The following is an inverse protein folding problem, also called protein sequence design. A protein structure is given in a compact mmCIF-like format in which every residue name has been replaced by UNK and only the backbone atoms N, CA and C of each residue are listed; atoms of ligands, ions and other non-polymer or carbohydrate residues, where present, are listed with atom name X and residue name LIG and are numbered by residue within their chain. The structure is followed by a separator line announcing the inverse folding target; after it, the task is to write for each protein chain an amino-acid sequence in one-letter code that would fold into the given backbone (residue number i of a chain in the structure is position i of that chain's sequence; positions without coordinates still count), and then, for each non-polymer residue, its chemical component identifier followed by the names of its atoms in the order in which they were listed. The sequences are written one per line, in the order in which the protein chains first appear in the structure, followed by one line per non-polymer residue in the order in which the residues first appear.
data_IF_579878301114
#
_entry.id   IF_579878301114
#
_cell.length_a   1.000
_cell.length_b   1.000
_cell.length_c   1.000
_cell.angle_alpha   90.00
_cell.angle_beta   90.00
_cell.angle_gamma   90.00
#
_symmetry.space_group_name_H-M   'P 1'
#
loop_
_entity.id
_entity.type
_entity.pdbx_description
1 polymer ?
#
# COMPACT_ATOMS: atom_id res chain seq x y z
N UNK A 1 -17.26 -8.23 -14.67
CA UNK A 1 -16.17 -8.94 -15.94
C UNK A 1 -14.74 -8.45 -15.48
N UNK A 2 -14.50 -9.65 -14.65
CA UNK A 2 -12.88 -9.30 -13.97
C UNK A 2 -12.40 -10.53 -13.31
N UNK A 3 -11.07 -10.91 -13.24
CA UNK A 3 -9.95 -10.90 -14.17
C UNK A 3 -9.15 -11.78 -14.09
N UNK A 4 -9.50 -12.60 -15.07
CA UNK A 4 -8.42 -14.03 -15.18
C UNK A 4 -7.04 -13.58 -16.58
N UNK A 5 -7.41 -11.86 -16.90
CA UNK A 5 -6.46 -11.49 -17.57
C UNK A 5 -5.85 -10.28 -16.76
N UNK A 6 -4.44 -10.72 -16.96
CA UNK A 6 -3.00 -9.53 -16.32
C UNK A 6 -3.12 -8.58 -17.36
N UNK A 7 -2.94 -7.90 -17.22
CA UNK A 7 -2.50 -6.60 -18.27
C UNK A 7 -1.23 -5.90 -18.30
N UNK A 8 -0.25 -5.55 -19.71
CA UNK A 8 0.78 -5.19 -19.69
C UNK A 8 0.79 -3.36 -20.09
N UNK A 9 1.71 -2.81 -18.74
CA UNK A 9 2.15 -1.08 -18.60
C UNK A 9 3.36 -1.17 -19.10
N UNK A 10 4.05 -1.12 -19.95
CA UNK A 10 4.98 -1.10 -20.57
C UNK A 10 5.99 0.02 -19.97
N UNK A 11 5.44 1.25 -19.27
CA UNK A 11 6.59 2.05 -18.99
C UNK A 11 6.98 1.58 -17.35
N UNK A 12 6.50 0.62 -16.94
CA UNK A 12 7.02 0.19 -15.37
C UNK A 12 6.69 -1.19 -15.46
N UNK A 13 6.89 -2.31 -16.49
CA UNK A 13 7.21 -3.47 -16.92
C UNK A 13 8.84 -3.55 -16.80
N UNK A 14 9.81 -2.81 -17.14
CA UNK A 14 11.40 -3.10 -16.97
C UNK A 14 11.65 -2.26 -16.41
N UNK A 15 13.07 -2.57 -15.31
CA UNK A 15 13.40 -1.50 -14.29
C UNK A 15 14.75 -1.35 -15.50
N UNK A 16 14.41 0.34 -15.51
CA UNK A 16 15.46 0.89 -16.41
C UNK A 16 17.15 0.98 -15.75
N UNK A 17 17.49 0.60 -14.45
CA UNK A 17 18.63 0.55 -13.39
C UNK A 17 19.18 -1.22 -14.36
N UNK A 18 18.37 -2.13 -14.18
CA UNK A 18 19.41 -3.65 -14.64
C UNK A 18 18.40 -4.26 -15.61
N UNK A 19 17.67 -3.36 -16.67
CA UNK A 19 16.96 -3.90 -17.47
C UNK A 19 16.29 -5.14 -17.35
N UNK A 20 16.02 -5.63 -16.33
CA UNK A 20 14.91 -7.02 -16.13
C UNK A 20 13.95 -6.72 -15.67
N UNK A 21 13.06 -7.41 -16.17
CA UNK A 21 10.99 -7.41 -15.69
C UNK A 21 10.97 -7.35 -13.86
N UNK A 22 9.75 -6.43 -13.92
CA UNK A 22 9.78 -5.72 -12.43
C UNK A 22 8.69 -6.86 -12.09
N UNK A 23 8.87 -7.50 -11.16
CA UNK A 23 7.79 -8.00 -10.08
C UNK A 23 6.32 -7.36 -9.61
N UNK A 24 5.09 -8.23 -10.32
CA UNK A 24 4.19 -7.40 -10.15
C UNK A 24 3.67 -7.56 -8.87
N UNK A 25 3.17 -6.54 -8.25
CA UNK A 25 2.73 -6.50 -6.37
C UNK A 25 1.64 -6.30 -6.54
N UNK A 26 0.65 -5.50 -7.22
CA UNK A 26 -0.82 -5.63 -7.25
C UNK A 26 -1.53 -5.06 -8.38
N UNK A 27 -2.55 -5.73 -8.52
CA UNK A 27 -3.51 -4.57 -9.85
C UNK A 27 -5.06 -4.60 -9.16
N UNK A 28 -5.79 -3.40 -9.77
CA UNK A 28 -6.67 -2.86 -9.33
C UNK A 28 -7.57 -2.38 -10.36
N UNK A 29 -8.65 -2.47 -10.60
CA UNK A 29 -9.64 -2.27 -11.58
C UNK A 29 -10.41 -1.68 -10.75
N UNK A 30 -10.79 -0.26 -12.17
CA UNK A 30 -11.41 0.67 -11.03
C UNK A 30 -12.98 0.30 -10.47
N UNK A 31 -13.86 -0.53 -11.57
CA UNK A 31 -14.75 -1.11 -11.35
C UNK A 31 -15.46 -1.88 -10.06
N UNK A 32 -14.17 -2.46 -9.22
CA UNK A 32 -14.24 -3.25 -8.19
C UNK A 32 -13.43 -2.03 -6.96
N UNK A 33 -12.83 -1.07 -7.53
CA UNK A 33 -12.56 0.16 -6.32
C UNK A 33 -12.86 1.20 -6.79
N UNK A 34 -14.18 1.71 -7.29
CA UNK A 34 -14.61 2.85 -7.17
C UNK A 34 -14.30 4.39 -6.66
N UNK A 35 -13.95 3.79 -5.14
CA UNK A 35 -13.51 4.78 -4.26
C UNK A 35 -12.31 5.51 -4.18
N UNK A 36 -11.39 4.40 -4.65
CA UNK A 36 -9.96 4.38 -5.16
C UNK A 36 -9.32 5.55 -5.75
N UNK A 37 -8.42 5.75 -5.77
CA UNK A 37 -8.17 6.98 -7.02
C UNK A 37 -7.21 6.36 -8.14
N UNK A 38 -7.99 6.78 -9.76
CA UNK A 38 -7.68 6.84 -10.42
C UNK A 38 -7.06 8.14 -11.65
N UNK A 39 -6.55 8.16 -12.07
CA UNK A 39 -5.85 9.77 -13.18
C UNK A 39 -7.22 9.40 -14.08
N UNK A 40 -7.37 10.94 -14.69
CA UNK A 40 -8.36 10.71 -15.27
C UNK A 40 -8.48 10.16 -16.72
N UNK A 41 -9.03 9.53 -17.13
CA UNK A 41 -9.28 8.18 -18.28
C UNK A 41 -9.00 7.11 -18.36
N UNK A 42 -8.62 6.82 -17.01
CA UNK A 42 -8.13 5.18 -16.60
C UNK A 42 -8.74 4.57 -15.71
N UNK A 43 -8.44 3.03 -15.77
CA UNK A 43 -9.68 2.43 -15.03
C UNK A 43 -8.94 1.27 -14.67
N UNK A 44 -7.63 1.14 -14.57
CA UNK A 44 -6.70 -0.11 -14.21
C UNK A 44 -5.20 0.58 -13.92
N UNK A 45 -4.93 -0.15 -12.56
CA UNK A 45 -4.15 0.34 -11.65
C UNK A 45 -2.51 -0.55 -11.88
N UNK A 46 -1.69 -1.12 -11.84
CA UNK A 46 -0.51 -1.80 -11.64
C UNK A 46 0.50 -1.35 -10.91
N UNK A 47 0.60 -2.32 -10.15
CA UNK A 47 2.04 -1.69 -8.59
C UNK A 47 3.07 -2.73 -9.47
N UNK A 48 4.27 -2.53 -9.64
CA UNK A 48 5.70 -3.01 -9.67
C UNK A 48 6.32 -2.97 -9.07
N UNK A 49 7.76 -3.59 -8.50
CA UNK A 49 8.74 -3.79 -8.04
C UNK A 49 9.77 -4.51 -8.67
N UNK A 50 11.54 -3.75 -8.76
CA UNK A 50 12.01 -4.65 -8.77
C UNK A 50 13.13 -5.40 -7.79
N UNK A 51 13.20 -6.69 -7.36
CA UNK A 51 13.65 -7.28 -6.90
C UNK A 51 15.54 -7.46 -6.83
N UNK A 52 16.10 -7.23 -8.22
CA UNK A 52 16.95 -7.51 -8.69
C UNK A 52 18.30 -7.08 -7.31
N UNK A 53 18.86 -7.86 -6.95
CA UNK A 53 19.89 -7.55 -5.60
C UNK A 53 20.99 -6.61 -6.52
N UNK A 54 21.28 -5.89 -7.55
CA UNK A 54 22.17 -5.27 -8.11
C UNK A 54 20.99 -3.82 -8.10
N UNK A 55 20.15 -3.79 -8.27
CA UNK A 55 19.21 -2.57 -7.82
C UNK A 55 19.00 -2.13 -6.64
N UNK A 56 18.87 -3.11 -5.17
CA UNK A 56 18.94 -3.23 -4.41
C UNK A 56 19.82 -2.86 -3.16
N UNK A 57 21.13 -2.26 -3.90
CA UNK A 57 21.98 -1.72 -3.20
C UNK A 57 22.05 -0.52 -2.40
N UNK A 58 20.49 0.08 -2.42
CA UNK A 58 19.97 1.63 -1.71
C UNK A 58 18.94 0.43 -1.10
N UNK A 59 18.83 1.06 0.35
CA UNK A 59 17.69 0.53 1.67
C UNK A 59 16.24 0.40 0.97
N UNK A 60 16.19 1.16 0.13
CA UNK A 60 15.02 1.25 -0.71
C UNK A 60 14.40 0.55 -1.50
N UNK A 61 13.15 -0.37 -1.39
CA UNK A 61 12.69 -1.12 -2.51
C UNK A 61 11.36 -0.04 -3.34
N UNK A 62 11.62 0.47 -4.33
CA UNK A 62 10.92 1.43 -5.05
C UNK A 62 9.66 1.00 -5.91
N UNK A 63 8.52 1.02 -5.09
CA UNK A 63 6.88 0.66 -6.00
C UNK A 63 6.91 1.70 -6.88
N UNK A 64 6.50 0.87 -8.34
CA UNK A 64 6.43 1.94 -9.32
C UNK A 64 4.85 1.51 -9.54
N UNK A 65 4.00 2.87 -9.73
CA UNK A 65 2.88 2.67 -10.50
C UNK A 65 2.67 2.85 -11.98
N UNK A 66 1.55 2.05 -12.56
CA UNK A 66 1.46 2.30 -13.84
C UNK A 66 -0.46 2.35 -13.79
N UNK A 67 -0.60 3.46 -14.40
CA UNK A 67 -2.27 3.40 -14.47
C UNK A 67 -2.01 3.36 -15.94
N UNK A 68 -3.70 2.37 -16.84
CA UNK A 68 -4.10 2.76 -17.58
C UNK A 68 -5.30 2.43 -18.00
N UNK A 69 -5.91 2.23 -19.23
CA UNK A 69 -7.17 2.28 -19.90
C UNK A 69 -7.13 0.42 -20.22
N UNK A 70 -8.34 -0.10 -19.70
CA UNK A 70 -7.84 -1.83 -20.08
C UNK A 70 -7.95 -1.78 -21.47
N UNK A 71 -9.08 -1.19 -22.15
CA UNK A 71 -9.60 -1.81 -23.49
C UNK A 71 -7.94 -0.98 -24.75
N UNK A 72 -6.70 0.11 -23.91
CA UNK A 72 -5.40 0.80 -24.82
C UNK A 72 -4.28 -0.34 -24.19
N UNK A 73 -4.45 -1.20 -23.13
CA UNK A 73 -3.44 -2.41 -23.01
C UNK A 73 -3.61 -3.66 -23.63
N UNK A 74 -2.36 -4.20 -23.85
CA UNK A 74 -2.45 -5.62 -24.23
C UNK A 74 -2.55 -6.73 -22.93
N UNK A 75 -3.08 -7.65 -23.22
CA UNK A 75 -2.83 -8.63 -22.38
C UNK A 75 -1.24 -9.27 -22.37
N UNK A 76 -1.69 -9.21 -20.90
CA UNK A 76 0.19 -10.11 -20.79
C UNK A 76 0.22 -11.20 -21.08
N UNK A 77 0.71 -11.99 -22.04
CA UNK A 77 0.38 -13.69 -22.69
C UNK A 77 1.81 -14.00 -22.08
N UNK A 78 2.52 -13.94 -21.74
CA UNK A 78 3.71 -14.62 -20.60
C UNK A 78 3.85 -14.73 -19.47
N UNK A 79 3.54 -16.30 -19.23
CA UNK A 79 3.84 -16.43 -17.73
C UNK A 79 4.68 -15.48 -16.85
N UNK A 80 3.88 -14.88 -15.62
CA UNK A 80 4.50 -13.84 -15.04
C UNK A 80 5.45 -14.56 -14.00
N UNK A 81 6.88 -14.85 -14.23
CA UNK A 81 7.62 -15.03 -13.80
C UNK A 81 7.90 -13.87 -12.04
N UNK A 82 7.13 -14.15 -11.00
CA UNK A 82 6.92 -13.33 -10.24
C UNK A 82 7.20 -14.89 -9.11
N UNK A 83 8.35 -13.68 -8.25
CA UNK A 83 8.38 -14.45 -6.61
C UNK A 83 7.22 -14.42 -5.62
N UNK A 84 6.55 -13.67 -6.13
CA UNK A 84 5.01 -13.62 -5.24
C UNK A 84 4.46 -14.39 -5.82
N UNK A 85 3.41 -15.12 -5.12
CA UNK A 85 2.71 -15.92 -5.79
C UNK A 85 1.20 -14.97 -6.16
N UNK A 86 0.94 -15.50 -7.10
CA UNK A 86 -0.67 -14.98 -7.67
C UNK A 86 -1.54 -15.97 -7.29
N UNK A 87 -2.06 -14.21 -6.60
CA UNK A 87 -3.53 -14.41 -5.52
C UNK A 87 -4.25 -13.71 -6.06
N UNK A 88 -5.82 -14.16 -5.77
CA UNK A 88 -7.03 -13.13 -5.81
C UNK A 88 -7.30 -12.56 -4.13
N UNK A 89 -7.60 -11.29 -4.05
CA UNK A 89 -7.80 -11.43 -2.94
C UNK A 89 -9.26 -10.79 -2.88
N UNK A 90 -9.94 -11.35 -1.36
CA UNK A 90 -11.37 -10.88 -0.97
C UNK A 90 -11.10 -9.76 -0.24
N UNK A 91 -11.41 -8.60 -1.00
CA UNK A 91 -11.46 -7.29 -0.20
C UNK A 91 -12.70 -7.48 0.60
N UNK A 92 -11.70 -6.91 1.83
CA UNK A 92 -12.73 -6.74 3.34
C UNK A 92 -13.05 -4.94 3.46
N UNK A 93 -14.45 -4.30 3.53
CA UNK A 93 -14.78 -3.28 3.75
C UNK A 93 -14.34 -3.24 5.67
N UNK A 94 -13.33 -1.85 6.26
CA UNK A 94 -13.81 -1.79 7.10
C UNK A 94 -13.50 0.06 7.69
N UNK A 95 -13.92 0.41 8.43
CA UNK A 95 -14.04 1.37 9.28
C UNK A 95 -12.78 2.16 10.14
N UNK A 96 -11.67 3.08 9.70
CA UNK A 96 -10.78 3.51 10.59
C UNK A 96 -11.25 4.62 11.16
N UNK A 97 -10.85 4.72 12.62
CA UNK A 97 -10.69 6.03 12.95
C UNK A 97 -9.72 6.83 12.92
N UNK A 98 -9.34 8.20 12.44
CA UNK A 98 -8.43 9.20 12.62
C UNK A 98 -7.46 9.05 13.22
N UNK A 99 -6.22 8.42 13.14
CA UNK A 99 -5.09 8.09 14.25
C UNK A 99 -4.37 9.02 13.33
N UNK A 100 -4.98 10.71 14.05
CA UNK A 100 -3.63 11.31 13.83
C UNK A 100 -2.56 11.09 14.57
N UNK A 101 -1.66 11.35 13.67
CA UNK A 101 -0.29 10.79 14.74
C UNK A 101 0.32 12.10 15.56
N UNK A 102 -0.98 12.61 16.45
CA UNK A 102 -1.12 13.58 17.47
C UNK A 102 -1.65 13.23 18.46
N UNK A 103 -1.48 12.63 19.19
CA UNK A 103 -2.38 11.92 19.92
C UNK A 103 -3.19 13.20 20.71
N UNK A 104 -4.73 12.61 20.58
CA UNK A 104 -5.83 14.74 21.37
C UNK A 104 -5.47 14.41 22.87
N UNK A 105 -5.79 14.99 23.24
CA UNK A 105 -5.40 15.71 25.04
C UNK A 105 -6.33 14.25 25.50
N UNK A 106 -7.67 13.99 25.00
CA UNK A 106 -8.41 13.07 24.91
C UNK A 106 -7.63 11.62 25.31
N UNK A 107 -6.92 11.44 24.20
CA UNK A 107 -6.40 9.88 23.88
C UNK A 107 -5.13 9.95 24.59
N UNK A 108 -3.93 10.83 24.99
CA UNK A 108 -3.09 11.05 26.00
C UNK A 108 -3.82 10.88 27.56
N UNK A 109 -4.93 11.15 27.97
CA UNK A 109 -5.29 10.95 29.39
C UNK A 109 -5.77 9.54 29.02
N UNK A 110 -6.64 9.05 28.21
CA UNK A 110 -6.74 7.24 27.95
C UNK A 110 -5.92 6.92 28.23
N UNK A 111 -5.07 6.80 27.41
CA UNK A 111 -3.91 6.07 27.23
C UNK A 111 -2.78 5.60 28.93
N UNK A 112 -2.67 6.94 29.85
CA UNK A 112 -2.13 7.21 30.92
C UNK A 112 -2.92 6.52 32.19
N UNK A 113 -4.31 6.50 31.79
CA UNK A 113 -5.12 5.73 32.47
C UNK A 113 -5.36 4.62 32.57
N UNK A 114 -5.14 3.97 30.99
CA UNK A 114 -5.70 2.50 30.56
C UNK A 114 -4.45 1.90 30.57
N UNK A 115 -3.41 2.60 30.26
CA UNK A 115 -1.91 1.95 30.02
C UNK A 115 -1.82 1.17 28.39
N UNK A 116 -0.98 1.40 27.97
CA UNK A 116 -0.84 1.58 26.36
C UNK A 116 -1.50 0.10 25.69
N UNK A 117 -0.95 -0.66 26.38
CA UNK A 117 -1.24 -2.13 25.94
C UNK A 117 -3.04 -1.99 25.96
N UNK A 118 -3.55 -1.71 26.99
CA UNK A 118 -4.95 -2.14 27.26
C UNK A 118 -5.48 -1.10 26.00
N UNK A 119 -4.93 0.30 26.24
CA UNK A 119 -5.96 1.00 25.46
C UNK A 119 -5.36 0.90 23.62
N UNK A 120 -4.36 -0.16 23.09
CA UNK A 120 -4.23 -0.31 22.20
C UNK A 120 -5.07 -1.27 21.68
N UNK A 121 -5.47 -2.54 22.73
CA UNK A 121 -6.48 -3.34 22.71
C UNK A 121 -8.01 -3.21 22.79
N UNK A 122 -8.23 -1.68 23.12
CA UNK A 122 -9.77 -1.37 23.07
C UNK A 122 -9.77 -0.16 22.05
N UNK A 123 -8.64 0.60 21.21
CA UNK A 123 -9.14 0.81 20.55
C UNK A 123 -8.55 0.66 19.12
N UNK A 124 -8.13 -0.52 19.19
CA UNK A 124 -7.33 -1.33 18.25
C UNK A 124 -8.08 -1.95 16.65
N UNK A 125 -9.16 -1.98 17.21
CA UNK A 125 -10.30 -2.11 16.41
C UNK A 125 -10.68 -1.30 15.52
N UNK A 126 -10.60 0.38 15.82
CA UNK A 126 -10.68 1.42 15.21
C UNK A 126 -9.32 2.16 14.64
N UNK A 127 -8.19 1.54 15.17
CA UNK A 127 -7.27 2.09 14.60
C UNK A 127 -6.87 1.76 13.22
N UNK A 128 -6.07 2.19 12.66
CA UNK A 128 -5.29 2.01 11.35
C UNK A 128 -4.66 0.81 11.22
N UNK A 129 -5.15 0.23 10.52
CA UNK A 129 -4.48 -1.34 10.33
C UNK A 129 -3.45 -1.44 9.69
N UNK A 130 -2.10 -2.04 9.57
CA UNK A 130 -1.39 -2.87 8.79
C UNK A 130 -1.61 -3.81 7.77
N UNK A 131 -1.54 -3.67 6.72
CA UNK A 131 -1.54 -5.04 5.39
C UNK A 131 -2.10 -3.96 4.35
N UNK A 132 -2.04 -4.57 3.23
CA UNK A 132 -2.49 -3.75 1.71
C UNK A 132 -3.73 -3.74 2.00
N UNK A 133 -4.16 -2.02 1.95
CA UNK A 133 -5.57 -1.46 2.09
C UNK A 133 -5.67 -0.60 1.05
N UNK A 134 -6.88 0.15 0.88
CA UNK A 134 -7.13 0.99 -0.06
C UNK A 134 -7.59 2.16 0.65
N UNK A 135 -7.48 3.25 0.49
CA UNK A 135 -8.19 4.56 0.95
C UNK A 135 -7.40 4.49 2.56
N UNK A 136 -8.42 4.57 3.48
CA UNK A 136 -8.02 4.57 4.82
C UNK A 136 -7.13 5.70 5.63
N UNK A 137 -6.74 5.22 7.05
CA UNK A 137 -5.37 6.67 7.07
C UNK A 137 -3.89 5.58 6.99
N UNK A 138 -3.16 6.16 7.54
CA UNK A 138 -2.05 5.22 7.31
C UNK A 138 -1.59 4.41 8.52
N UNK A 139 -1.05 3.17 8.57
CA UNK A 139 -0.40 2.49 9.48
C UNK A 139 1.14 2.58 9.31
N UNK A 140 1.48 3.11 10.47
CA UNK A 140 3.45 3.71 10.59
C UNK A 140 3.59 3.20 12.16
N UNK A 141 4.52 2.32 11.86
CA UNK A 141 5.45 2.12 12.66
C UNK A 141 6.15 3.40 13.50
N UNK A 142 6.39 4.29 12.60
CA UNK A 142 7.32 5.72 13.10
C UNK A 142 6.52 7.02 12.49
N UNK A 143 6.21 7.88 13.10
CA UNK A 143 5.90 9.14 12.13
C UNK A 143 6.49 9.28 10.94
N UNK A 144 5.59 9.77 10.32
CA UNK A 144 6.21 10.52 8.79
C UNK A 144 5.10 11.76 8.58
N UNK A 145 6.27 12.10 7.49
CA UNK A 145 5.40 13.40 7.14
C UNK A 145 4.25 13.16 5.89
N UNK A 146 3.10 13.71 6.48
CA UNK A 146 2.02 13.59 4.91
C UNK A 146 2.16 14.39 4.05
N UNK A 147 2.31 14.42 2.73
CA UNK A 147 2.72 15.10 2.16
C UNK A 147 1.31 16.49 1.28
N UNK A 148 2.14 17.30 1.40
CA UNK A 148 1.35 18.75 1.16
C UNK A 148 0.99 19.02 -0.05
N UNK A 149 -0.31 19.02 -0.80
CA UNK A 149 -0.47 19.50 -2.31
C UNK A 149 -0.08 20.97 -2.34
N UNK A 150 0.12 21.30 -3.44
CA UNK A 150 0.14 22.54 -4.03
C UNK A 150 -0.79 23.59 -3.38
N UNK A 151 -2.26 23.31 -3.56
CA UNK A 151 -3.35 24.08 -3.13
C UNK A 151 -3.22 24.56 -1.36
N UNK A 152 -2.27 23.56 -0.19
CA UNK A 152 -2.11 23.93 1.05
C UNK A 152 -2.92 22.60 2.22
N UNK A 153 -3.14 22.33 1.33
CA UNK A 153 -4.32 20.95 1.50
C UNK A 153 -3.32 20.06 1.91
N UNK A 154 -3.57 19.16 3.03
CA UNK A 154 -2.64 17.50 3.02
C UNK A 154 -3.26 16.44 2.10
N UNK A 155 -2.90 15.89 1.41
CA UNK A 155 -2.79 14.78 0.34
C UNK A 155 -3.26 13.71 1.32
N UNK A 156 -4.24 12.70 0.80
CA UNK A 156 -4.73 11.34 1.32
C UNK A 156 -4.33 10.48 0.84
N UNK A 157 -4.09 9.43 1.89
CA UNK A 157 -3.46 8.28 1.28
C UNK A 157 -5.09 7.44 0.39
N UNK A 158 -4.20 6.90 -0.56
CA UNK A 158 -5.43 5.72 -1.58
C UNK A 158 -4.48 4.33 -1.82
N UNK A 159 -3.62 4.48 -0.94
CA UNK A 159 -3.07 2.89 -1.09
C UNK A 159 -1.87 2.93 -0.44
N UNK A 160 -2.08 1.81 0.45
CA UNK A 160 -0.99 1.21 1.20
C UNK A 160 -0.61 0.18 1.09
N UNK A 161 0.80 -0.42 0.78
CA UNK A 161 1.04 -1.99 0.46
C UNK A 161 2.11 -2.66 1.71
N UNK A 162 2.11 -3.20 2.06
CA UNK A 162 2.43 -3.87 3.35
C UNK A 162 3.54 -5.57 3.17
N UNK A 163 4.50 -5.31 3.97
CA UNK A 163 5.34 -6.78 4.02
C UNK A 163 4.27 -7.82 4.38
N UNK A 164 3.71 -7.28 5.47
CA UNK A 164 2.57 -7.98 5.97
C UNK A 164 1.56 -8.06 5.84
N UNK A 165 0.42 -9.03 6.09
CA UNK A 165 -0.95 -9.33 5.22
C UNK A 165 -1.70 -10.12 6.62
N UNK A 166 -2.33 -9.45 7.50
CA UNK A 166 -3.06 -10.15 8.74
C UNK A 166 -4.07 -11.36 8.26
N UNK A 167 -4.50 -10.97 6.99
CA UNK A 167 -5.67 -11.36 7.03
C UNK A 167 -5.00 -13.34 6.64
N UNK A 168 -3.90 -13.00 6.57
CA UNK A 168 -2.48 -14.91 5.68
C UNK A 168 -2.53 -15.24 6.90
N UNK A 169 -2.80 -14.73 8.04
CA UNK A 169 -2.34 -15.07 9.29
C UNK A 169 -3.38 -14.94 10.58
N UNK A 170 -4.01 -15.30 10.47
CA UNK A 170 -5.49 -15.46 11.39
C UNK A 170 -5.56 -15.47 12.53
N UNK A 171 -4.46 -16.49 13.32
CA UNK A 171 -4.05 -17.06 14.59
C UNK A 171 -2.58 -16.37 14.73
N UNK A 172 -2.22 -15.49 14.37
CA UNK A 172 -0.84 -14.93 14.80
C UNK A 172 -1.20 -14.24 16.21
N UNK A 173 -0.36 -15.08 17.17
CA UNK A 173 -0.41 -14.77 18.28
C UNK A 173 1.04 -13.83 19.05
N UNK A 174 1.75 -14.22 17.89
CA UNK A 174 3.37 -13.46 18.34
C UNK A 174 3.76 -11.92 18.35
N UNK A 175 4.39 -11.28 19.12
CA UNK A 175 4.48 -9.92 18.91
C UNK A 175 4.87 -9.52 18.29
N UNK A 176 5.14 -8.30 17.27
CA UNK A 176 4.89 -7.58 15.80
C UNK A 176 6.24 -7.71 15.71
N UNK A 177 7.40 -7.52 16.47
CA UNK A 177 8.57 -7.82 15.85
C UNK A 177 9.31 -9.08 15.83
N UNK A 178 8.25 -10.12 15.83
CA UNK A 178 8.77 -11.57 15.54
C UNK A 178 8.15 -12.06 14.07
N UNK A 179 6.94 -10.76 13.94
CA UNK A 179 6.85 -11.24 12.26
C UNK A 179 7.14 -11.51 11.20
N UNK A 180 7.09 -12.07 10.47
CA UNK A 180 7.40 -12.53 9.28
C UNK A 180 6.75 -11.84 7.74
N UNK A 181 7.01 -11.74 6.84
CA UNK A 181 6.65 -11.24 5.44
C UNK A 181 5.45 -12.28 5.01
N UNK A 182 4.35 -11.73 4.66
CA UNK A 182 3.49 -12.80 4.58
C UNK A 182 3.35 -13.39 3.18
N UNK A 183 3.68 -12.28 2.00
CA UNK A 183 3.48 -12.38 0.54
C UNK A 183 4.65 -12.24 -0.59
N UNK A 184 6.41 -12.35 0.62
CA UNK A 184 7.35 -11.52 -0.51
C UNK A 184 7.06 -10.98 -0.64
N UNK A 185 6.70 -9.46 -0.16
CA UNK A 185 6.65 -8.11 -0.41
C UNK A 185 7.39 -7.90 0.80
N UNK A 186 8.91 -7.21 0.30
CA UNK A 186 10.20 -6.87 1.06
C UNK A 186 9.74 -5.18 1.24
N UNK A 187 9.82 -5.20 2.52
CA UNK A 187 10.03 -3.36 2.92
C UNK A 187 10.55 -3.32 4.19
N UNK A 188 11.61 -3.16 4.08
CA UNK A 188 12.58 -2.93 5.32
C UNK A 188 12.34 -4.44 5.87
N UNK A 189 12.21 -4.12 7.30
CA UNK A 189 11.85 -4.94 8.73
C UNK A 189 10.65 -5.23 9.01
N UNK A 190 9.33 -5.35 7.46
CA UNK A 190 8.39 -5.71 8.12
C UNK A 190 7.06 -4.22 8.22
N UNK A 191 8.01 -3.19 7.19
CA UNK A 191 7.29 -2.25 6.60
C UNK A 191 6.15 -1.93 5.80
N UNK A 192 5.75 -0.60 5.30
CA UNK A 192 4.87 -0.41 4.82
C UNK A 192 5.13 1.17 3.74
N UNK A 193 4.49 0.81 2.63
CA UNK A 193 4.57 1.67 1.50
C UNK A 193 3.13 2.43 1.41
N UNK A 194 3.36 3.85 1.70
CA UNK A 194 1.53 4.67 1.14
C UNK A 194 2.07 5.64 0.27
N UNK A 195 0.96 5.26 -0.26
CA UNK A 195 0.84 6.35 -1.72
C UNK A 195 -0.47 7.48 -1.64
N UNK A 196 -0.25 8.47 -1.57
CA UNK A 196 -0.90 9.86 -0.84
C UNK A 196 -1.04 10.28 -2.57
N UNK A 197 -2.45 11.00 -2.47
CA UNK A 197 -3.17 12.27 -3.99
C UNK A 197 -3.75 13.35 -3.28
N UNK A 198 -3.71 14.43 -3.80
CA UNK A 198 -4.76 15.12 -2.86
C UNK A 198 -5.98 15.03 -4.22
N UNK A 199 -7.51 14.45 -2.97
CA UNK A 199 -8.62 14.63 -3.09
C UNK A 199 -9.31 15.76 -3.80
N UNK A 200 -8.66 16.76 -3.64
CA UNK A 200 -9.36 18.43 -3.79
C UNK A 200 -8.82 19.22 -5.12
N UNK A 201 -7.34 18.44 -5.46
CA UNK A 201 -6.78 19.12 -6.93
C UNK A 201 -7.35 18.09 -8.13
N UNK A 202 -7.84 18.05 -9.43
CA UNK A 202 -7.22 17.40 -10.50
C UNK A 202 -5.51 17.12 -10.69
N UNK A 203 -4.73 17.88 -9.46
CA UNK A 203 -3.40 17.25 -9.86
C UNK A 203 -3.57 15.42 -9.61
N UNK A 204 -3.17 15.09 -10.65
CA UNK A 204 -2.98 13.65 -11.33
C UNK A 204 -1.32 13.44 -10.13
N UNK A 205 -0.92 14.44 -8.94
CA UNK A 205 0.41 13.81 -8.47
C UNK A 205 0.17 12.82 -7.16
N UNK A 206 1.39 11.96 -7.64
CA UNK A 206 0.87 10.97 -6.79
C UNK A 206 2.51 11.35 -5.89
N UNK A 207 2.62 10.98 -4.44
CA UNK A 207 3.19 10.48 -3.80
C UNK A 207 3.44 9.48 -2.96
N UNK A 208 4.60 9.27 -2.56
CA UNK A 208 5.13 8.16 -1.83
C UNK A 208 5.46 8.72 -0.23
N UNK A 209 5.63 7.91 0.77
CA UNK A 209 5.98 7.45 2.05
C UNK A 209 6.47 6.16 2.32
N UNK A 210 7.30 5.42 3.31
CA UNK A 210 7.70 4.38 3.81
C UNK A 210 8.09 4.18 5.23
N UNK A 211 7.60 3.34 5.82
CA UNK A 211 8.80 3.05 6.83
C UNK A 211 8.54 1.39 6.91
N UNK A 212 9.20 1.57 8.40
CA UNK A 212 10.19 0.16 8.39
C UNK A 212 9.63 -0.12 10.01
N UNK A 213 9.92 -1.28 10.58
CA UNK A 213 9.95 -1.42 11.97
C UNK A 213 11.17 -1.43 12.90
#
# INVERSE_FOLDING_TARGET
MGGDETYLIPEIDICPSCQQKRTLILELFKDEFPETFFPSNTDYLQVKTCYNDQCIDISDIVFKLGFGKILDLSPNRESMESHIPTFYFEPISDVEIPYNTYESIEQLELIKLLGANKYEELIGEFTAKIGTKINGDIFVWHPIDIPKCSCGKKMSQFLQISSYEPCLHPEEDRPYWEWHLSLGVFIGKIGNYHFFTCKFCNNEKVEYRWDDL
#
